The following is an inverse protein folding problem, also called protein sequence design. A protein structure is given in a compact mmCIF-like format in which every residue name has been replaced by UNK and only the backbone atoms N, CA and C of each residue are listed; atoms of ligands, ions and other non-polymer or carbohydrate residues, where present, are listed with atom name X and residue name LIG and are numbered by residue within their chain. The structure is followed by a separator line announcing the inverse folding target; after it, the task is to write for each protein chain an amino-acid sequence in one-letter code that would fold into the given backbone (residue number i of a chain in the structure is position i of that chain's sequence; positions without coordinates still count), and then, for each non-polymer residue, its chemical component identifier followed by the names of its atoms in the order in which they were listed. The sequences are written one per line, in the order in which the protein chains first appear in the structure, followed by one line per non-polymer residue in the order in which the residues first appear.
data_IF_295255891241
#
_entry.id   IF_295255891241
#
_cell.length_a   1.000
_cell.length_b   1.000
_cell.length_c   1.000
_cell.angle_alpha   90.00
_cell.angle_beta   90.00
_cell.angle_gamma   90.00
#
_symmetry.space_group_name_H-M   'P 1'
#
loop_
_entity.id
_entity.type
_entity.pdbx_description
1 polymer ?
#
# COMPACT_ATOMS: atom_id res chain seq x y z
N UNK A 1 -31.01 -62.47 3.63
CA UNK A 1 -30.52 -62.34 2.47
C UNK A 1 -30.07 -61.16 2.48
N UNK A 2 -28.70 -60.13 3.11
CA UNK A 2 -28.50 -59.00 2.09
C UNK A 2 -29.45 -57.80 2.64
N UNK A 3 -28.55 -57.04 3.89
CA UNK A 3 -29.19 -55.39 3.68
C UNK A 3 -28.07 -55.10 3.02
N UNK A 4 -28.09 -54.01 1.85
CA UNK A 4 -27.55 -53.39 1.29
C UNK A 4 -27.33 -51.82 1.85
N UNK A 5 -26.30 -51.42 2.75
CA UNK A 5 -25.92 -49.99 3.46
C UNK A 5 -25.72 -49.24 1.91
N UNK A 6 -26.40 -48.65 1.59
CA UNK A 6 -25.66 -47.57 0.45
C UNK A 6 -24.70 -46.20 1.43
N UNK A 7 -23.57 -46.27 1.40
CA UNK A 7 -22.84 -44.87 2.08
C UNK A 7 -22.63 -44.02 0.72
N UNK A 8 -23.51 -43.03 1.23
CA UNK A 8 -23.36 -41.68 0.35
C UNK A 8 -22.12 -41.02 0.50
N UNK A 9 -20.82 -41.27 -0.11
CA UNK A 9 -19.59 -40.57 -0.08
C UNK A 9 -20.73 -38.80 -0.02
N UNK A 10 -20.24 -37.58 0.81
CA UNK A 10 -20.27 -36.62 0.43
C UNK A 10 -18.89 -36.02 0.17
N UNK A 11 -18.43 -35.88 -1.44
CA UNK A 11 -17.36 -35.31 -1.46
C UNK A 11 -17.93 -33.53 -1.18
N UNK A 12 -16.96 -33.12 -0.18
CA UNK A 12 -16.72 -31.68 0.40
C UNK A 12 -16.13 -31.18 -0.93
N UNK A 13 -16.60 -30.23 -1.43
CA UNK A 13 -15.96 -29.26 -2.39
C UNK A 13 -14.37 -28.69 -1.99
N UNK A 14 -13.36 -29.51 -1.87
CA UNK A 14 -12.04 -28.93 -1.43
C UNK A 14 -12.02 -27.18 -2.12
N UNK A 15 -12.14 -26.52 -1.52
CA UNK A 15 -11.82 -24.93 -1.91
C UNK A 15 -10.82 -25.14 -2.48
N UNK A 16 -10.35 -24.61 -3.64
CA UNK A 16 -9.01 -24.47 -4.08
C UNK A 16 -8.26 -23.49 -3.05
N UNK A 17 -7.66 -23.33 -2.11
CA UNK A 17 -6.65 -22.58 -1.76
C UNK A 17 -6.37 -21.74 -2.86
N UNK A 18 -6.95 -20.49 -3.17
CA UNK A 18 -5.70 -19.74 -4.50
C UNK A 18 -4.20 -20.04 -4.05
N UNK A 19 -3.74 -20.10 -5.27
CA UNK A 19 -2.04 -19.95 -5.31
C UNK A 19 -1.47 -18.77 -4.33
N UNK A 20 -0.85 -18.76 -3.22
CA UNK A 20 0.13 -17.26 -2.97
C UNK A 20 0.71 -16.55 -3.96
N UNK A 21 0.23 -15.25 -3.63
CA UNK A 21 0.61 -14.12 -4.80
C UNK A 21 2.22 -13.72 -3.97
N UNK A 22 3.00 -13.52 -5.25
CA UNK A 22 4.32 -13.35 -4.84
C UNK A 22 4.42 -12.11 -4.29
N UNK A 23 4.02 -10.65 -4.78
CA UNK A 23 4.38 -9.34 -4.03
C UNK A 23 3.27 -9.61 -2.92
N UNK A 24 2.10 -10.15 -3.11
CA UNK A 24 1.49 -9.98 -1.30
C UNK A 24 2.18 -10.85 -0.34
N UNK A 25 1.87 -12.21 -0.44
CA UNK A 25 2.42 -13.32 0.17
C UNK A 25 4.10 -13.80 0.26
N UNK A 26 4.95 -13.69 -0.38
CA UNK A 26 5.81 -13.99 -0.64
C UNK A 26 6.93 -13.26 -0.73
N UNK A 27 7.46 -11.80 -1.09
CA UNK A 27 8.28 -10.82 -0.95
C UNK A 27 8.30 -10.27 0.32
N UNK A 28 6.86 -9.93 1.03
CA UNK A 28 7.58 -9.85 2.52
C UNK A 28 8.40 -10.97 3.44
N UNK A 29 7.77 -11.68 2.81
CA UNK A 29 8.58 -12.89 3.90
C UNK A 29 10.36 -13.06 3.09
N UNK A 30 10.83 -13.17 1.66
CA UNK A 30 11.88 -12.72 2.18
C UNK A 30 12.34 -11.53 2.28
N UNK A 31 11.74 -10.41 2.22
CA UNK A 31 12.35 -8.98 2.43
C UNK A 31 12.75 -8.92 3.91
N UNK A 32 11.61 -9.48 4.92
CA UNK A 32 12.00 -9.85 6.16
C UNK A 32 13.03 -10.93 7.01
N UNK A 33 13.32 -11.91 5.75
CA UNK A 33 13.92 -13.32 7.12
C UNK A 33 15.00 -13.69 6.07
N UNK A 34 15.30 -12.98 4.80
CA UNK A 34 16.15 -13.53 3.48
C UNK A 34 16.99 -12.77 3.39
N UNK A 35 16.26 -11.49 2.90
CA UNK A 35 17.51 -10.46 1.97
C UNK A 35 18.47 -9.78 2.87
N UNK A 36 18.73 -10.34 3.86
CA UNK A 36 19.93 -9.64 5.17
C UNK A 36 20.97 -10.61 4.33
N UNK A 37 20.93 -11.86 4.26
CA UNK A 37 21.53 -12.70 3.52
C UNK A 37 21.90 -12.80 2.57
N UNK A 38 20.98 -12.75 1.32
CA UNK A 38 20.55 -13.15 0.53
C UNK A 38 20.13 -12.17 -0.12
N UNK A 39 19.99 -11.52 -0.21
CA UNK A 39 19.69 -9.77 -0.84
C UNK A 39 20.66 -8.84 -1.98
N UNK A 40 20.58 -7.96 -1.86
CA UNK A 40 21.49 -6.98 -3.07
C UNK A 40 22.75 -6.43 -2.21
N UNK A 41 22.73 -6.48 -1.01
CA UNK A 41 23.92 -6.41 -0.23
C UNK A 41 25.59 -7.11 -0.46
N UNK A 42 25.90 -6.95 -1.17
CA UNK A 42 27.30 -7.86 -1.63
C UNK A 42 28.32 -8.45 -0.38
N UNK A 43 28.72 -7.79 0.24
CA UNK A 43 29.40 -7.68 1.87
C UNK A 43 28.42 -8.72 2.70
N UNK A 44 27.15 -8.45 2.85
CA UNK A 44 26.58 -9.61 3.82
C UNK A 44 26.30 -10.89 2.77
N UNK A 45 26.37 -11.20 1.53
CA UNK A 45 26.09 -12.10 0.97
C UNK A 45 26.40 -13.03 0.84
N UNK A 46 25.92 -14.64 1.15
CA UNK A 46 25.58 -15.38 1.68
C UNK A 46 25.68 -16.55 0.27
N UNK A 47 25.85 -17.35 0.31
CA UNK A 47 26.53 -18.54 -1.01
C UNK A 47 26.23 -17.76 -2.54
N UNK A 48 26.70 -16.71 -2.56
CA UNK A 48 26.21 -15.85 -3.71
C UNK A 48 25.22 -15.74 -4.16
N UNK A 49 23.92 -15.71 -3.26
CA UNK A 49 22.43 -16.07 -3.60
C UNK A 49 22.24 -15.17 -3.73
N UNK A 50 20.78 -14.46 -4.58
CA UNK A 50 20.19 -13.47 -5.02
C UNK A 50 18.73 -13.80 -5.00
N UNK A 51 18.44 -13.84 -3.85
CA UNK A 51 16.69 -14.02 -3.61
C UNK A 51 15.88 -13.13 -4.02
N UNK A 52 16.02 -12.23 -3.54
CA UNK A 52 16.25 -10.80 -4.74
C UNK A 52 15.50 -10.40 -5.18
N UNK A 53 16.05 -11.80 -6.54
CA UNK A 53 16.06 -11.91 -8.20
C UNK A 53 15.54 -12.94 -8.66
N UNK A 54 14.65 -12.89 -9.46
CA UNK A 54 14.13 -13.70 -10.17
C UNK A 54 15.24 -15.18 -10.63
N UNK A 55 16.20 -14.35 -11.60
CA UNK A 55 17.55 -15.35 -12.48
C UNK A 55 18.28 -15.49 -10.92
N UNK A 56 18.10 -15.36 -9.53
CA UNK A 56 19.11 -15.45 -8.51
C UNK A 56 18.46 -16.17 -8.22
N UNK A 57 17.27 -16.90 -8.13
CA UNK A 57 16.83 -17.44 -7.00
C UNK A 57 16.37 -18.58 -7.97
N UNK A 58 16.21 -18.82 -9.49
CA UNK A 58 15.79 -19.83 -10.37
C UNK A 58 16.75 -20.54 -10.92
N UNK A 59 17.60 -20.28 -10.69
CA UNK A 59 19.24 -20.39 -11.58
C UNK A 59 19.16 -22.28 -12.02
N UNK A 60 19.73 -21.90 -13.33
CA UNK A 60 19.50 -23.21 -14.09
C UNK A 60 20.57 -24.27 -13.30
N UNK A 61 21.41 -23.50 -12.77
CA UNK A 61 22.21 -24.18 -11.80
C UNK A 61 22.32 -24.33 -10.50
N UNK A 62 22.74 -25.39 -9.76
CA UNK A 62 22.24 -25.24 -8.51
C UNK A 62 20.73 -24.50 -8.16
N UNK A 63 19.54 -24.89 -8.43
CA UNK A 63 18.20 -24.31 -8.56
C UNK A 63 18.07 -24.25 -7.09
N UNK A 64 17.75 -22.94 -6.62
CA UNK A 64 17.56 -22.82 -4.88
C UNK A 64 15.78 -23.07 -4.81
N UNK A 65 15.17 -22.60 -5.88
CA UNK A 65 13.68 -23.01 -6.26
C UNK A 65 13.48 -24.12 -7.44
N UNK A 66 12.74 -24.85 -7.15
CA UNK A 66 12.59 -25.65 -8.51
C UNK A 66 10.76 -25.68 -8.54
N UNK A 67 10.45 -24.39 -9.65
CA UNK A 67 9.07 -24.20 -9.88
C UNK A 67 8.27 -25.94 -10.37
N UNK A 68 7.08 -25.82 -8.97
CA UNK A 68 6.15 -26.99 -9.30
C UNK A 68 6.52 -27.81 -8.48
N UNK A 69 8.10 -27.81 -7.80
CA UNK A 69 8.70 -28.91 -6.70
C UNK A 69 8.71 -28.91 -5.91
N UNK A 70 8.34 -28.46 -5.21
CA UNK A 70 9.34 -28.17 -3.51
C UNK A 70 9.91 -28.75 -2.89
N UNK A 71 9.53 -30.42 -2.81
CA UNK A 71 10.23 -31.31 -2.28
C UNK A 71 11.84 -31.71 -3.29
N UNK A 72 12.02 -31.12 -4.55
CA UNK A 72 13.02 -30.72 -4.86
C UNK A 72 14.13 -29.19 -4.92
N UNK A 73 13.25 -28.53 -4.02
CA UNK A 73 13.44 -26.78 -4.05
C UNK A 73 14.54 -27.09 -2.41
N UNK A 74 15.86 -26.72 -2.49
CA UNK A 74 16.66 -26.58 -1.61
C UNK A 74 16.23 -25.25 -0.52
N UNK A 75 15.47 -24.54 -0.97
CA UNK A 75 14.91 -23.05 -0.07
C UNK A 75 13.90 -24.07 0.73
N UNK A 76 12.70 -24.82 0.48
CA UNK A 76 11.61 -25.64 0.86
C UNK A 76 12.54 -26.40 2.31
N UNK A 77 13.68 -26.94 1.87
CA UNK A 77 14.91 -28.62 2.59
C UNK A 77 15.18 -27.75 3.43
N UNK A 78 15.86 -26.42 3.35
CA UNK A 78 16.40 -25.37 4.54
C UNK A 78 15.48 -24.74 5.52
N UNK A 79 14.29 -24.10 5.21
CA UNK A 79 13.46 -23.64 5.48
C UNK A 79 12.49 -24.74 6.71
N UNK A 80 12.57 -26.11 6.31
CA UNK A 80 11.53 -27.10 7.55
C UNK A 80 12.32 -28.08 7.75
N UNK A 81 13.80 -27.44 7.86
CA UNK A 81 15.33 -28.69 7.94
C UNK A 81 14.70 -28.07 9.70
N UNK A 82 15.48 -29.15 10.41
CA UNK A 82 15.16 -28.56 12.05
C UNK A 82 17.20 -29.11 12.66
N UNK A 83 17.76 -29.33 11.85
CA UNK A 83 19.42 -29.12 12.21
C UNK A 83 19.88 -27.69 12.00
N UNK A 84 20.80 -27.35 13.18
CA UNK A 84 20.93 -26.40 13.32
C UNK A 84 22.17 -25.84 12.02
N UNK A 85 22.55 -26.68 11.24
CA UNK A 85 24.05 -26.10 10.50
C UNK A 85 23.12 -26.35 8.96
N UNK A 86 22.28 -26.73 8.29
CA UNK A 86 21.50 -26.80 7.67
C UNK A 86 19.85 -25.94 7.25
N UNK A 87 19.51 -25.80 8.66
CA UNK A 87 18.17 -24.77 8.47
C UNK A 87 17.88 -23.44 8.58
N UNK A 88 17.19 -22.84 7.48
CA UNK A 88 17.20 -21.16 7.21
C UNK A 88 16.10 -20.50 7.59
N UNK A 89 15.91 -19.32 8.16
CA UNK A 89 17.07 -18.24 8.88
C UNK A 89 17.90 -19.82 9.80
N UNK A 90 19.42 -18.89 9.76
CA UNK A 90 20.03 -19.93 10.93
C UNK A 90 19.95 -19.50 12.21
N UNK A 91 20.11 -20.09 13.40
CA UNK A 91 20.07 -19.94 15.05
C UNK A 91 20.02 -18.80 15.00
N UNK A 92 21.64 -18.35 14.80
CA UNK A 92 22.69 -16.95 15.21
C UNK A 92 21.81 -15.54 14.56
N UNK A 93 20.86 -15.88 13.37
CA UNK A 93 20.28 -14.62 13.02
C UNK A 93 19.37 -14.09 13.50
N UNK A 94 18.45 -14.57 14.71
CA UNK A 94 17.57 -14.33 15.44
C UNK A 94 16.38 -14.57 14.69
N UNK A 95 16.15 -14.31 13.12
CA UNK A 95 14.82 -14.77 12.21
C UNK A 95 14.12 -15.57 12.37
N UNK A 96 13.20 -15.74 12.55
CA UNK A 96 12.27 -17.01 12.45
C UNK A 96 11.00 -17.23 11.51
N UNK A 97 10.85 -18.27 10.51
CA UNK A 97 9.71 -18.26 10.41
C UNK A 97 8.34 -18.59 11.02
N UNK A 98 7.54 -18.18 10.76
CA UNK A 98 6.20 -19.19 11.57
C UNK A 98 5.88 -20.05 10.38
N UNK A 99 4.92 -21.23 11.23
CA UNK A 99 4.61 -22.01 10.34
C UNK A 99 3.64 -21.61 8.93
N UNK A 100 2.77 -20.64 9.22
CA UNK A 100 2.35 -20.15 8.18
C UNK A 100 3.14 -19.44 7.07
N UNK A 101 4.00 -18.78 7.44
CA UNK A 101 5.33 -18.38 6.40
C UNK A 101 5.69 -19.25 5.81
N UNK A 102 6.27 -20.62 6.29
CA UNK A 102 7.18 -21.79 5.60
C UNK A 102 5.52 -22.59 4.67
N UNK A 103 4.60 -22.39 5.19
CA UNK A 103 3.75 -23.33 4.69
C UNK A 103 3.06 -22.59 2.69
N UNK A 104 3.34 -21.07 3.23
CA UNK A 104 3.37 -20.19 2.06
C UNK A 104 4.12 -20.47 1.39
N UNK A 105 5.44 -20.22 1.63
CA UNK A 105 6.37 -20.53 0.72
C UNK A 105 6.48 -21.83 0.05
N UNK A 106 5.93 -22.99 0.55
CA UNK A 106 5.91 -24.23 0.37
C UNK A 106 4.87 -24.43 -0.76
N UNK A 107 4.09 -23.97 -0.97
CA UNK A 107 2.53 -23.95 -1.24
C UNK A 107 2.76 -22.77 -2.75
N UNK A 108 3.66 -21.52 -2.53
CA UNK A 108 3.99 -20.67 -3.68
C UNK A 108 4.34 -21.63 -4.64
N UNK A 109 5.90 -22.21 -3.84
CA UNK A 109 7.19 -23.19 -5.09
C UNK A 109 6.23 -24.35 -5.47
N UNK A 110 5.19 -25.02 -4.79
CA UNK A 110 4.36 -25.98 -5.36
C UNK A 110 3.26 -25.73 -6.34
N UNK A 111 2.90 -23.91 -6.67
CA UNK A 111 2.18 -23.91 -7.83
C UNK A 111 2.78 -22.74 -9.17
N UNK A 112 4.14 -23.19 -9.03
CA UNK A 112 5.38 -22.89 -9.90
C UNK A 112 5.88 -22.00 -9.61
N UNK A 113 5.87 -21.20 -8.54
CA UNK A 113 6.95 -20.31 -8.27
C UNK A 113 6.54 -19.13 -8.78
N UNK A 114 5.70 -18.51 -9.26
CA UNK A 114 5.53 -17.39 -10.46
C UNK A 114 5.89 -16.35 -9.72
N UNK A 115 6.75 -15.39 -10.30
CA UNK A 115 7.75 -14.19 -9.74
C UNK A 115 6.47 -13.28 -10.28
N UNK A 116 6.38 -12.00 -9.20
CA UNK A 116 5.37 -10.70 -9.56
C UNK A 116 7.09 -9.70 -9.79
N UNK A 117 6.04 -8.81 -9.97
CA UNK A 117 6.72 -6.96 -10.37
C UNK A 117 6.71 -6.09 -9.29
N UNK A 118 7.71 -5.53 -9.37
CA UNK A 118 7.28 -4.38 -8.06
C UNK A 118 5.86 -3.72 -9.11
N UNK A 119 5.27 -3.64 -7.78
CA UNK A 119 3.57 -3.12 -7.47
C UNK A 119 3.13 -1.79 -8.51
N UNK A 120 3.96 -1.08 -8.60
CA UNK A 120 4.11 0.34 -9.62
C UNK A 120 4.03 -0.32 -11.00
N UNK A 121 4.37 -1.36 -11.44
CA UNK A 121 4.22 -1.80 -13.01
C UNK A 121 3.58 -2.82 -13.09
N UNK A 122 2.74 -3.28 -12.46
CA UNK A 122 1.30 -4.19 -12.26
C UNK A 122 -0.03 -3.11 -12.34
N UNK A 123 -0.35 -3.80 -13.41
CA UNK A 123 -2.14 -3.14 -13.50
C UNK A 123 -2.88 -3.34 -12.65
N UNK A 124 -3.84 -2.24 -12.02
CA UNK A 124 -4.21 -2.59 -10.78
C UNK A 124 -5.49 -3.62 -11.55
N UNK A 125 -5.65 -4.55 -10.73
CA UNK A 125 -6.83 -5.61 -11.15
C UNK A 125 -8.16 -5.69 -10.09
N UNK A 126 -9.40 -5.83 -10.92
CA UNK A 126 -10.73 -5.50 -10.78
C UNK A 126 -11.14 -6.90 -9.60
N UNK A 127 -11.16 -6.64 -8.30
CA UNK A 127 -11.41 -7.54 -7.27
C UNK A 127 -12.60 -7.77 -7.12
N UNK A 128 -13.63 -8.62 -7.07
CA UNK A 128 -14.21 -8.99 -6.43
C UNK A 128 -14.77 -8.57 -5.08
N UNK A 129 -15.57 -8.05 -4.55
CA UNK A 129 -16.81 -6.98 -3.58
C UNK A 129 -16.43 -8.27 -2.41
N UNK A 130 -15.75 -7.84 -1.12
CA UNK A 130 -16.41 -9.33 -0.15
C UNK A 130 -17.72 -8.96 0.28
N UNK A 131 -17.87 -10.78 0.47
CA UNK A 131 -19.35 -10.72 0.98
C UNK A 131 -19.29 -10.70 2.60
N UNK A 132 -19.78 -9.73 3.21
CA UNK A 132 -19.51 -9.39 4.62
C UNK A 132 -21.14 -10.04 5.25
N UNK A 133 -21.00 -10.44 6.64
CA UNK A 133 -22.21 -10.41 7.57
C UNK A 133 -23.02 -9.76 7.76
N UNK A 134 -22.58 -8.07 7.88
CA UNK A 134 -23.67 -7.30 8.60
C UNK A 134 -23.61 -6.06 6.92
N UNK A 135 -24.64 -6.70 6.41
CA UNK A 135 -25.26 -6.04 5.08
C UNK A 135 -25.58 -4.46 5.15
N UNK A 136 -25.83 -3.94 6.47
CA UNK A 136 -26.23 -2.49 6.40
C UNK A 136 -25.07 -1.41 7.02
N UNK A 137 -24.14 -2.00 6.81
CA UNK A 137 -22.48 -0.99 7.51
C UNK A 137 -22.13 -0.60 6.50
N UNK A 138 -21.27 -1.29 5.24
CA UNK A 138 -21.10 -0.60 4.07
C UNK A 138 -21.91 0.49 3.44
N UNK A 139 -21.26 1.51 3.28
CA UNK A 139 -22.09 3.05 2.42
C UNK A 139 -21.47 2.64 0.98
N UNK A 140 -20.33 2.03 1.02
CA UNK A 140 -20.15 1.35 -0.36
C UNK A 140 -19.06 0.16 -0.12
N UNK A 141 -18.16 0.23 -1.78
CA UNK A 141 -17.86 -0.85 -1.91
C UNK A 141 -16.21 -1.04 -1.30
N UNK A 142 -15.73 -0.03 -0.87
CA UNK A 142 -14.45 0.29 0.02
C UNK A 142 -14.70 -0.58 1.61
N UNK A 143 -16.42 0.04 1.82
CA UNK A 143 -16.16 -0.70 3.14
C UNK A 143 -16.55 -1.86 3.30
N UNK A 144 -16.68 -2.58 2.73
CA UNK A 144 -17.14 -4.00 2.12
C UNK A 144 -16.45 -4.79 2.40
N UNK A 145 -14.87 -4.42 2.14
CA UNK A 145 -13.33 -4.46 1.92
C UNK A 145 -12.83 -4.69 3.62
N UNK A 146 -13.51 -3.55 4.22
CA UNK A 146 -12.84 -3.32 5.60
C UNK A 146 -13.37 -4.08 6.73
N UNK A 147 -14.89 -3.99 6.11
CA UNK A 147 -15.67 -5.37 7.30
C UNK A 147 -15.72 -5.97 7.07
N UNK A 148 -15.29 -6.73 5.94
CA UNK A 148 -15.06 -8.13 5.92
C UNK A 148 -13.60 -8.41 6.73
N UNK A 149 -12.57 -7.66 6.39
CA UNK A 149 -11.50 -8.15 7.16
C UNK A 149 -11.42 -8.19 8.87
N UNK A 150 -12.50 -7.07 9.48
CA UNK A 150 -12.65 -7.02 10.69
C UNK A 150 -13.33 -8.03 10.94
N UNK A 151 -15.03 -8.34 10.75
CA UNK A 151 -15.08 -10.00 10.77
C UNK A 151 -14.24 -11.08 10.57
N UNK A 152 -13.39 -10.89 10.26
CA UNK A 152 -12.56 -12.33 9.87
C UNK A 152 -11.07 -12.15 11.43
N UNK A 153 -11.18 -10.95 11.66
CA UNK A 153 -10.43 -10.65 13.26
C UNK A 153 -11.63 -11.05 14.17
N UNK A 154 -12.86 -11.36 14.46
CA UNK A 154 -13.41 -11.20 15.42
C UNK A 154 -13.90 -9.16 15.83
N UNK A 155 -13.12 -8.76 14.88
CA UNK A 155 -13.99 -6.78 14.99
C UNK A 155 -15.15 -6.40 14.92
N UNK A 156 -15.50 -5.20 15.34
CA UNK A 156 -16.45 -4.87 14.82
C UNK A 156 -16.56 -3.35 14.61
N UNK A 157 -17.24 -2.20 13.37
CA UNK A 157 -17.30 -0.89 13.79
C UNK A 157 -17.75 -0.06 15.08
N UNK A 158 -16.82 0.80 14.75
CA UNK A 158 -16.77 1.72 15.90
C UNK A 158 -18.16 2.52 15.57
N UNK A 159 -18.86 2.98 16.95
CA UNK A 159 -20.43 3.90 16.28
C UNK A 159 -19.93 5.06 16.03
N UNK A 160 -20.98 5.62 15.21
CA UNK A 160 -20.96 6.80 14.51
C UNK A 160 -20.50 8.01 15.53
N UNK A 161 -19.25 8.96 15.29
CA UNK A 161 -19.19 10.13 15.81
C UNK A 161 -20.50 11.04 15.74
N UNK A 162 -20.43 11.47 16.97
CA UNK A 162 -21.63 12.35 16.94
C UNK A 162 -21.33 13.84 15.90
N UNK A 163 -21.70 14.36 15.72
CA UNK A 163 -21.96 15.68 14.61
C UNK A 163 -20.88 16.55 14.58
N UNK A 164 -20.52 17.23 16.36
CA UNK A 164 -19.56 18.10 16.26
C UNK A 164 -18.59 17.42 16.27
N UNK A 165 -18.54 16.26 16.77
CA UNK A 165 -16.65 15.50 16.25
C UNK A 165 -16.92 15.03 15.10
N UNK A 166 -17.47 14.62 14.67
CA UNK A 166 -17.74 14.42 12.61
C UNK A 166 -16.94 15.82 11.99
N UNK A 167 -17.76 16.99 12.22
CA UNK A 167 -17.14 18.45 11.84
C UNK A 167 -16.07 18.84 12.15
N UNK A 168 -16.04 18.63 12.98
CA UNK A 168 -14.23 19.29 13.65
C UNK A 168 -13.15 18.24 13.02
N UNK A 169 -13.06 16.94 13.30
CA UNK A 169 -12.69 16.14 12.43
C UNK A 169 -12.50 16.04 10.60
N UNK A 170 -13.50 16.40 10.09
CA UNK A 170 -13.56 16.46 8.41
C UNK A 170 -12.84 18.04 8.19
N UNK A 171 -12.93 18.67 9.02
CA UNK A 171 -12.15 20.30 8.89
C UNK A 171 -10.88 20.40 9.21
N UNK A 172 -10.74 19.57 10.47
CA UNK A 172 -9.12 19.76 10.55
C UNK A 172 -8.50 18.70 9.33
N UNK A 173 -9.15 17.39 9.09
CA UNK A 173 -8.67 16.83 7.32
C UNK A 173 -8.40 17.56 6.82
N UNK A 174 -9.62 18.31 6.02
CA UNK A 174 -9.59 19.03 4.71
C UNK A 174 -8.75 20.53 4.71
N UNK A 175 -8.38 21.08 5.84
CA UNK A 175 -8.48 22.44 5.83
C UNK A 175 -7.07 22.95 7.00
N UNK A 176 -7.09 21.61 8.26
CA UNK A 176 -6.15 22.30 9.45
C UNK A 176 -6.48 23.24 9.77
N UNK A 177 -7.23 23.51 10.37
CA UNK A 177 -8.17 24.31 11.12
C UNK A 177 -9.24 24.01 11.70
N UNK A 178 -9.91 24.19 12.78
CA UNK A 178 -11.12 23.95 13.64
C UNK A 178 -11.88 24.60 12.80
N UNK A 179 -13.52 23.97 12.89
CA UNK A 179 -14.52 24.41 12.36
C UNK A 179 -15.23 26.20 13.17
N UNK A 180 -15.87 27.02 12.27
CA UNK A 180 -16.11 28.13 13.16
C UNK A 180 -17.46 28.09 13.96
N UNK A 181 -17.65 28.64 15.20
CA UNK A 181 -19.04 27.91 15.91
C UNK A 181 -20.39 28.37 14.87
N UNK A 182 -20.30 29.01 14.17
CA UNK A 182 -21.77 29.46 13.43
C UNK A 182 -21.23 28.29 12.32
N UNK A 183 -20.57 27.69 11.94
CA UNK A 183 -20.58 26.30 11.02
C UNK A 183 -21.14 25.35 11.79
N UNK A 184 -20.52 25.22 13.15
CA UNK A 184 -21.03 24.29 14.08
C UNK A 184 -22.26 23.98 14.61
N UNK A 185 -22.92 25.59 14.37
CA UNK A 185 -24.68 25.51 14.99
C UNK A 185 -25.22 25.53 13.41
N UNK A 186 -25.04 25.66 12.47
CA UNK A 186 -25.78 25.26 10.81
C UNK A 186 -25.69 23.71 11.01
N UNK A 187 -24.41 23.30 10.94
CA UNK A 187 -24.35 21.85 10.50
C UNK A 187 -25.09 20.98 11.40
N UNK A 188 -25.43 21.01 12.73
CA UNK A 188 -25.90 20.36 13.73
C UNK A 188 -27.49 20.87 13.86
N UNK A 189 -27.97 21.68 13.34
CA UNK A 189 -29.17 22.40 13.04
C UNK A 189 -29.39 21.69 11.45
N UNK A 190 -28.94 21.25 10.33
CA UNK A 190 -29.64 20.65 9.22
C UNK A 190 -29.25 19.16 9.42
N UNK A 191 -31.28 19.04 9.19
CA UNK A 191 -31.22 17.62 9.34
C UNK A 191 -31.55 17.14 7.87
N UNK A 192 -30.54 17.55 6.80
CA UNK A 192 -30.98 17.41 5.97
C UNK A 192 -30.43 16.22 5.21
N UNK A 193 -30.83 15.29 4.10
CA UNK A 193 -30.26 13.83 3.79
C UNK A 193 -28.76 14.51 3.65
N UNK A 194 -28.45 15.60 3.00
CA UNK A 194 -27.14 16.17 2.05
C UNK A 194 -26.31 17.32 3.36
N UNK A 195 -26.45 17.26 4.50
CA UNK A 195 -25.66 17.90 5.30
C UNK A 195 -24.48 17.62 5.73
N UNK A 196 -24.38 16.88 5.21
CA UNK A 196 -22.47 16.07 5.39
C UNK A 196 -21.69 16.42 4.29
N UNK A 197 -22.22 16.26 2.85
CA UNK A 197 -21.90 16.45 1.35
C UNK A 197 -21.73 18.47 1.61
N UNK A 198 -22.83 18.73 1.87
CA UNK A 198 -22.94 20.37 1.45
C UNK A 198 -21.83 20.66 2.59
N UNK A 199 -21.28 20.69 3.94
CA UNK A 199 -20.16 20.81 4.42
C UNK A 199 -18.72 20.39 4.01
N UNK A 200 -18.60 19.05 3.40
CA UNK A 200 -17.51 18.24 2.44
C UNK A 200 -17.47 19.28 1.36
N UNK A 201 -18.22 20.13 0.49
CA UNK A 201 -18.30 20.22 -0.84
C UNK A 201 -17.61 22.02 -0.67
N UNK A 202 -18.40 22.45 0.80
CA UNK A 202 -17.88 23.65 1.26
C UNK A 202 -16.38 24.08 1.39
N UNK A 203 -15.62 22.72 2.70
CA UNK A 203 -14.65 22.53 2.42
C UNK A 203 -13.60 22.57 1.22
N UNK A 204 -13.78 21.83 0.81
CA UNK A 204 -13.33 21.30 -0.54
C UNK A 204 -12.62 23.02 -1.45
N UNK A 205 -13.83 23.52 -1.54
CA UNK A 205 -13.94 24.92 -1.73
C UNK A 205 -13.19 26.41 -1.48
N UNK A 206 -12.80 25.85 -0.08
CA UNK A 206 -12.32 26.71 0.78
C UNK A 206 -10.33 26.70 0.21
N UNK A 207 -9.95 27.95 -0.29
CA UNK A 207 -8.55 28.14 -0.27
C UNK A 207 -7.70 27.21 0.62
N UNK A 208 -8.12 26.81 1.86
CA UNK A 208 -7.57 26.46 2.76
C UNK A 208 -7.46 25.13 2.25
N UNK A 209 -8.04 24.79 1.53
CA UNK A 209 -7.94 22.84 1.07
C UNK A 209 -6.61 22.76 0.50
N UNK A 210 -6.02 23.92 -0.51
CA UNK A 210 -5.23 23.37 -1.23
C UNK A 210 -3.86 23.34 -0.36
N UNK A 211 -3.91 24.66 0.65
CA UNK A 211 -2.46 24.60 1.97
C UNK A 211 -2.45 23.47 2.74
N UNK A 212 -3.59 23.04 3.02
CA UNK A 212 -3.80 22.08 4.12
C UNK A 212 -3.01 20.77 2.95
N UNK A 213 -3.19 20.39 2.35
CA UNK A 213 -3.27 18.95 1.32
C UNK A 213 -1.88 19.16 0.23
N UNK A 214 -1.15 20.64 0.35
CA UNK A 214 -0.13 21.02 0.11
C UNK A 214 1.11 19.95 0.71
N UNK A 215 1.12 20.25 2.44
CA UNK A 215 1.87 20.00 2.85
C UNK A 215 2.54 18.82 2.69
N UNK A 216 2.14 17.57 2.48
CA UNK A 216 2.80 16.45 2.70
C UNK A 216 3.21 16.13 1.34
N UNK A 217 3.24 17.05 0.29
CA UNK A 217 3.29 17.40 -1.23
C UNK A 217 4.91 18.20 -0.67
N UNK A 218 4.92 19.42 -0.18
CA UNK A 218 5.92 20.20 0.18
C UNK A 218 7.22 19.10 0.66
N UNK A 219 6.64 18.38 1.10
CA UNK A 219 7.48 17.61 2.56
C UNK A 219 8.14 16.32 1.95
N UNK A 220 7.53 15.78 0.95
CA UNK A 220 7.83 14.54 0.37
C UNK A 220 8.66 15.41 -0.98
N UNK A 221 8.44 16.24 -1.84
CA UNK A 221 9.47 17.31 -2.57
C UNK A 221 10.57 18.00 -1.76
N UNK A 222 10.72 17.75 -0.36
CA UNK A 222 12.04 18.66 0.29
C UNK A 222 11.83 19.81 0.31
N UNK A 223 10.70 21.00 0.07
CA UNK A 223 10.54 21.89 0.13
C UNK A 223 11.00 22.57 1.47
N UNK A 224 11.77 24.08 1.49
CA UNK A 224 12.23 24.79 2.31
C UNK A 224 12.60 26.09 1.92
N UNK A 225 12.07 26.87 2.93
CA UNK A 225 12.39 28.41 2.42
C UNK A 225 13.97 29.28 2.57
N UNK A 226 14.74 27.68 2.87
CA UNK A 226 16.27 27.96 2.75
C UNK A 226 17.47 27.01 2.23
N UNK A 227 17.96 27.21 2.28
CA UNK A 227 19.04 25.78 1.97
C UNK A 227 19.43 24.51 2.82
N UNK A 228 19.24 25.10 4.34
CA UNK A 228 19.45 23.98 4.77
C UNK A 228 21.10 23.68 5.69
N UNK A 229 22.58 23.92 4.76
CA UNK A 229 23.32 23.18 4.53
C UNK A 229 24.65 24.74 4.72
N UNK A 230 25.30 24.29 5.48
CA UNK A 230 26.53 25.00 5.92
C UNK A 230 26.47 26.65 5.69
N UNK A 231 25.46 27.37 5.50
CA UNK A 231 25.53 28.59 5.96
C UNK A 231 23.50 29.29 5.61
N UNK A 232 22.62 27.80 5.59
CA UNK A 232 21.04 28.46 5.72
C UNK A 232 21.24 29.73 5.08
N UNK A 233 21.21 29.88 3.83
CA UNK A 233 20.46 30.74 2.91
C UNK A 233 19.56 30.83 2.76
N UNK A 234 18.48 32.36 2.59
CA UNK A 234 17.04 32.16 1.79
C UNK A 234 17.15 31.66 0.56
N UNK A 235 15.84 30.88 -0.04
CA UNK A 235 15.73 30.10 -1.39
C UNK A 235 14.71 30.75 -1.75
N UNK A 236 14.22 31.39 -2.79
CA UNK A 236 13.30 31.74 -3.60
C UNK A 236 12.65 30.34 -4.58
N UNK A 237 11.57 29.82 -3.68
CA UNK A 237 10.84 29.06 -3.78
C UNK A 237 8.84 28.72 -3.73
N UNK A 238 8.65 29.98 -2.88
CA UNK A 238 7.50 30.42 -2.83
C UNK A 238 6.39 30.23 -3.70
N UNK A 239 6.85 30.93 -5.17
CA UNK A 239 6.07 31.05 -6.27
C UNK A 239 5.34 28.99 -6.79
N UNK A 240 6.65 28.62 -6.57
CA UNK A 240 6.51 26.94 -6.62
C UNK A 240 5.82 26.59 -5.44
N UNK A 241 5.80 26.57 -4.40
CA UNK A 241 4.89 26.48 -3.55
C UNK A 241 3.13 26.75 -3.72
N UNK A 242 2.86 28.01 -4.17
CA UNK A 242 2.09 28.51 -4.17
C UNK A 242 1.14 27.89 -5.37
N UNK A 243 2.31 27.65 -6.72
CA UNK A 243 1.52 26.88 -8.08
C UNK A 243 0.84 25.30 -6.84
N UNK A 244 1.60 24.48 -6.39
CA UNK A 244 1.49 23.98 -5.49
C UNK A 244 -0.08 23.73 -4.80
N UNK A 245 -0.29 24.57 -3.73
CA UNK A 245 -1.82 25.08 -3.71
C UNK A 245 -2.92 25.36 -4.57
N UNK A 246 -2.23 26.32 -5.54
CA UNK A 246 -3.39 26.54 -6.77
C UNK A 246 -3.36 25.06 -7.10
N UNK A 247 -2.87 24.32 -7.68
CA UNK A 247 -2.92 22.98 -8.27
C UNK A 247 -4.24 21.90 -7.37
N UNK A 248 -3.70 22.31 -6.32
CA UNK A 248 -4.92 21.39 -5.19
C UNK A 248 -6.15 22.11 -5.36
N UNK A 249 -6.08 23.14 -5.33
CA UNK A 249 -7.42 24.06 -5.09
C UNK A 249 -8.31 24.10 -6.59
N UNK A 250 -7.86 23.89 -7.76
CA UNK A 250 -7.93 23.55 -8.76
C UNK A 250 -8.24 22.25 -9.01
N UNK A 251 -8.03 21.17 -8.42
CA UNK A 251 -8.78 19.83 -8.65
C UNK A 251 -8.04 19.25 -9.81
N UNK A 252 -6.49 19.49 -9.80
CA UNK A 252 -5.19 19.32 -11.38
C UNK A 252 -5.22 18.37 -10.83
N UNK A 253 -5.63 17.43 -12.51
CA UNK A 253 -5.25 15.90 -12.91
C UNK A 253 -4.28 15.49 -12.19
N UNK A 254 -3.74 14.33 -11.56
CA UNK A 254 -2.53 13.81 -10.72
C UNK A 254 -1.52 14.05 -12.32
N UNK A 255 -1.80 13.42 -13.56
CA UNK A 255 -0.96 13.04 -14.67
C UNK A 255 -0.43 14.72 -15.03
N UNK A 256 -1.29 15.37 -15.06
CA UNK A 256 -1.31 16.98 -15.33
C UNK A 256 0.12 17.48 -14.56
N UNK A 257 -0.35 17.20 -13.06
CA UNK A 257 0.24 17.97 -11.99
C UNK A 257 2.06 17.32 -11.89
N UNK A 258 1.42 15.94 -12.46
CA UNK A 258 3.01 15.66 -12.17
C UNK A 258 4.05 15.61 -13.55
N UNK A 259 3.40 15.49 -14.63
CA UNK A 259 3.92 15.76 -15.98
C UNK A 259 4.83 17.45 -15.80
N UNK A 260 3.41 18.53 -15.05
CA UNK A 260 4.24 19.97 -15.29
C UNK A 260 5.35 19.84 -14.42
N UNK A 261 5.62 19.19 -13.60
CA UNK A 261 6.51 19.56 -12.24
C UNK A 261 7.51 18.29 -12.88
N UNK A 262 7.63 17.52 -13.46
CA UNK A 262 8.94 16.98 -14.24
C UNK A 262 9.08 17.55 -15.10
N UNK A 263 8.45 17.68 -16.07
CA UNK A 263 9.23 18.41 -17.87
C UNK A 263 7.97 19.34 -18.29
N UNK A 264 7.47 20.63 -17.80
CA UNK A 264 6.55 21.55 -17.75
C UNK A 264 6.95 22.33 -18.97
N UNK A 265 8.46 22.58 -18.59
CA UNK A 265 9.74 23.73 -19.73
C UNK A 265 9.37 22.81 -20.91
N UNK A 266 9.33 21.85 -21.09
CA UNK A 266 9.63 21.12 -22.25
C UNK A 266 8.17 20.63 -22.79
N UNK A 267 7.37 20.99 -22.41
CA UNK A 267 5.90 20.89 -22.95
C UNK A 267 5.99 22.25 -24.84
N UNK A 268 5.29 21.69 -25.26
CA UNK A 268 5.16 22.50 -26.73
C UNK A 268 4.34 23.97 -26.23
N UNK A 269 5.02 25.24 -26.80
CA UNK A 269 4.24 26.48 -25.78
C UNK A 269 3.99 26.44 -24.51
N UNK A 270 4.77 26.00 -23.52
CA UNK A 270 4.91 26.04 -21.69
C UNK A 270 4.79 26.98 -21.80
N UNK A 271 3.33 27.31 -21.17
CA UNK A 271 2.39 28.81 -20.20
C UNK A 271 3.60 29.00 -19.10
N UNK A 272 3.53 30.30 -18.43
CA UNK A 272 4.46 30.40 -17.42
C UNK A 272 4.60 29.75 -16.42
N UNK A 273 2.88 29.29 -16.21
CA UNK A 273 2.90 27.83 -14.79
C UNK A 273 3.58 26.95 -14.95
N UNK A 274 3.38 26.69 -16.32
CA UNK A 274 4.11 25.42 -16.62
C UNK A 274 5.66 25.58 -16.04
N UNK A 275 6.15 26.76 -16.52
CA UNK A 275 7.63 26.82 -16.65
C UNK A 275 7.68 26.47 -15.04
N UNK A 276 6.81 27.32 -14.53
CA UNK A 276 7.18 27.68 -13.23
C UNK A 276 6.76 25.84 -12.35
N UNK A 277 6.03 25.34 -12.43
CA UNK A 277 6.13 24.09 -11.70
C UNK A 277 7.37 23.33 -12.00
N UNK A 278 8.19 23.31 -12.96
CA UNK A 278 9.33 22.72 -12.83
C UNK A 278 10.03 23.43 -12.16
N UNK A 279 10.38 24.57 -11.04
CA UNK A 279 10.71 24.51 -10.28
C UNK A 279 11.00 23.21 -8.92
N UNK A 280 9.70 22.50 -9.07
CA UNK A 280 10.11 20.87 -8.76
C UNK A 280 11.96 20.54 -8.19
N UNK A 281 12.42 20.20 -9.65
CA UNK A 281 12.99 19.82 -9.75
C UNK A 281 14.57 20.80 -9.01
N UNK A 282 14.30 21.12 -8.78
CA UNK A 282 15.01 22.60 -8.10
C UNK A 282 15.07 22.13 -6.23
N UNK A 283 14.12 21.51 -5.82
CA UNK A 283 14.10 21.04 -4.28
C UNK A 283 15.19 19.32 -3.94
N UNK A 284 16.14 19.13 -5.15
CA UNK A 284 17.04 17.92 -4.58
C UNK A 284 18.26 18.50 -4.50
#
# INVERSE_FOLDING_TARGET
MLRFLLIIFLLLPVAAIAAPDFNRDVLPIFSDNCFKCHGPDANARKAKLRLDLKEGALRAKDAVIVPGKSTESELIARILSDDPDEQMPPPDSRLKLSVLQKATLKAWVDSGAKWGQHWAYESPKQVAVPKVKQSNWPLDKIDSFILARMESEGLKPSPAADRITWLRRVTLDLTGLPPAPKDVEAFVKDKSPKAFETVVDRLLASPRYGERMAWDWLEAARYADSNGYQGDRERTMWPWRDWVVRSFNANKPYNDFTVEQIAGDLLPNATEEQVLATGFNRNH
#
